data_IF_798062045244
#
_entry.id   IF_798062045244
#
_cell.length_a   1.000
_cell.length_b   1.000
_cell.length_c   1.000
_cell.angle_alpha   90.00
_cell.angle_beta   90.00
_cell.angle_gamma   90.00
#
_symmetry.space_group_name_H-M   'P 1'
#
loop_
_entity.id
_entity.type
_entity.pdbx_description
1 polymer ?
#
# COMPACT_ATOMS: atom_id res chain seq x y z
N UNK A 1 16.12 4.47 14.71
CA UNK A 1 15.48 3.70 13.32
C UNK A 1 15.46 2.18 13.55
N UNK A 2 13.67 1.99 14.70
CA UNK A 2 13.59 0.83 14.90
C UNK A 2 13.37 -0.11 13.38
N UNK A 3 12.57 -0.19 12.51
CA UNK A 3 12.09 -0.77 11.60
C UNK A 3 12.87 -1.93 10.44
N UNK A 4 14.63 -1.18 10.07
CA UNK A 4 15.35 -2.28 9.88
C UNK A 4 15.83 -3.46 10.48
N UNK A 5 15.65 -3.40 11.73
CA UNK A 5 15.96 -4.63 12.66
C UNK A 5 14.57 -5.47 12.69
N UNK A 6 13.33 -5.07 12.69
CA UNK A 6 12.73 -6.06 12.61
C UNK A 6 12.34 -6.60 11.62
N UNK A 7 12.72 -5.92 10.27
CA UNK A 7 13.15 -6.77 9.36
C UNK A 7 13.70 -8.08 9.18
N UNK A 8 14.70 -7.72 9.47
CA UNK A 8 16.21 -8.98 9.89
C UNK A 8 15.97 -9.70 10.52
N UNK A 9 15.04 -9.79 11.76
CA UNK A 9 14.82 -10.79 12.85
C UNK A 9 13.55 -11.72 12.02
N UNK A 10 12.61 -11.63 11.39
CA UNK A 10 11.71 -12.67 10.78
C UNK A 10 12.20 -13.11 9.50
N UNK A 11 13.20 -12.87 8.77
CA UNK A 11 13.89 -13.94 8.07
C UNK A 11 14.39 -15.66 8.56
N UNK A 12 14.14 -15.46 9.95
CA UNK A 12 14.66 -16.79 10.22
C UNK A 12 14.20 -18.00 11.03
N UNK A 13 12.41 -17.73 10.15
CA UNK A 13 11.50 -18.10 10.71
C UNK A 13 11.04 -19.39 9.68
N UNK A 14 11.68 -19.30 8.85
CA UNK A 14 10.93 -19.72 7.26
C UNK A 14 10.02 -19.81 6.55
N UNK A 15 9.39 -18.81 7.02
CA UNK A 15 8.07 -17.71 6.55
C UNK A 15 8.73 -17.54 5.13
N UNK A 16 8.20 -17.52 4.07
CA UNK A 16 7.96 -17.06 2.66
C UNK A 16 8.25 -15.34 2.96
N UNK A 17 9.19 -15.21 2.69
CA UNK A 17 9.20 -13.44 3.05
C UNK A 17 8.32 -13.28 1.32
N UNK A 18 7.39 -12.30 1.59
CA UNK A 18 6.79 -12.07 0.51
C UNK A 18 7.44 -10.95 -0.29
N UNK A 19 7.56 -11.05 -1.67
CA UNK A 19 8.48 -10.47 -2.28
C UNK A 19 8.36 -8.82 -2.36
N UNK A 20 7.34 -8.53 -1.54
CA UNK A 20 6.55 -7.10 -1.56
C UNK A 20 6.09 -7.35 -0.66
N UNK A 21 6.16 -5.55 0.45
CA UNK A 21 5.52 -5.27 1.42
C UNK A 21 4.02 -5.45 1.15
N UNK A 22 3.86 -5.04 0.30
CA UNK A 22 2.46 -5.14 -0.32
C UNK A 22 1.66 -6.16 -1.01
N UNK A 23 0.69 -6.30 -1.20
CA UNK A 23 0.00 -7.21 -1.81
C UNK A 23 -0.30 -6.88 -3.54
N UNK A 24 -0.58 -7.25 -4.26
CA UNK A 24 -0.61 -6.79 -5.28
C UNK A 24 -2.34 -5.60 -5.33
N UNK A 25 -3.12 -6.46 -4.94
CA UNK A 25 -4.42 -5.78 -4.79
C UNK A 25 -4.10 -4.36 -4.21
N UNK A 26 -2.93 -4.19 -2.89
CA UNK A 26 -2.59 -3.02 -2.23
C UNK A 26 -1.94 -1.62 -3.02
N UNK A 27 -1.43 -2.96 -4.23
CA UNK A 27 -0.17 -1.55 -4.90
C UNK A 27 -1.32 -1.31 -6.63
N UNK A 28 -2.30 -1.90 -6.89
CA UNK A 28 -2.93 -1.58 -7.44
C UNK A 28 -4.37 -0.32 -7.05
N UNK A 29 -4.46 -0.57 -5.36
CA UNK A 29 -4.74 1.01 -4.70
C UNK A 29 -3.77 1.99 -4.58
N UNK A 30 -2.89 1.64 -4.53
CA UNK A 30 -1.61 3.15 -3.97
C UNK A 30 -2.02 3.81 -5.46
N UNK A 31 -1.79 2.74 -6.50
CA UNK A 31 -1.66 3.51 -7.94
C UNK A 31 -2.82 4.40 -8.27
N UNK A 32 -4.30 3.70 -8.32
CA UNK A 32 -5.27 4.70 -8.49
C UNK A 32 -5.18 5.84 -7.66
N UNK A 33 -5.14 6.08 -6.30
CA UNK A 33 -4.71 6.74 -5.60
C UNK A 33 -3.67 7.68 -5.63
N UNK A 34 -2.91 7.23 -6.13
CA UNK A 34 -1.60 8.50 -6.66
C UNK A 34 -2.07 9.16 -7.84
N UNK A 35 -2.69 7.90 -9.00
CA UNK A 35 -3.61 8.78 -10.01
C UNK A 35 -4.73 9.43 -9.63
N UNK A 36 -4.82 10.28 -8.71
CA UNK A 36 -6.13 11.12 -7.98
C UNK A 36 -7.18 10.55 -7.52
N UNK A 37 -7.89 9.12 -8.17
CA UNK A 37 -8.94 8.68 -7.94
C UNK A 37 -9.61 9.08 -5.87
N UNK A 38 -10.84 8.98 -6.03
CA UNK A 38 -11.41 8.70 -5.15
C UNK A 38 -11.61 7.43 -4.83
N UNK A 39 -12.00 7.10 -2.95
CA UNK A 39 -12.09 5.61 -2.75
C UNK A 39 -13.47 5.01 -3.14
N UNK A 40 -14.39 6.56 -4.24
CA UNK A 40 -15.67 5.86 -4.99
C UNK A 40 -15.68 5.15 -6.06
N UNK A 41 -14.33 5.85 -6.79
CA UNK A 41 -14.27 5.53 -8.22
C UNK A 41 -13.23 4.66 -8.34
N UNK A 42 -12.13 4.21 -7.06
CA UNK A 42 -11.53 2.85 -7.31
C UNK A 42 -12.18 1.92 -7.05
N UNK A 43 -13.50 1.91 -5.95
CA UNK A 43 -14.70 0.64 -5.44
C UNK A 43 -15.17 0.66 -6.70
N UNK A 44 -15.32 1.34 -7.78
CA UNK A 44 -16.29 1.50 -9.38
C UNK A 44 -15.09 0.64 -10.34
N UNK A 45 -13.57 0.83 -10.35
CA UNK A 45 -12.86 0.70 -11.16
C UNK A 45 -12.25 -1.13 -10.69
N UNK A 46 -12.33 -1.38 -9.43
CA UNK A 46 -12.10 -2.55 -8.92
C UNK A 46 -13.05 -3.45 -8.65
N UNK A 47 -14.52 -3.33 -8.76
CA UNK A 47 -15.49 -3.68 -8.65
C UNK A 47 -15.62 -4.16 -7.25
N UNK A 48 -15.46 -3.11 -6.63
CA UNK A 48 -15.87 -3.47 -4.89
C UNK A 48 -16.29 -2.80 -4.36
N UNK A 49 -16.87 -2.51 -2.95
CA UNK A 49 -17.30 -1.86 -1.97
C UNK A 49 -16.22 -0.25 -1.72
N UNK A 50 -16.48 0.54 -1.35
CA UNK A 50 -15.70 1.79 -1.43
C UNK A 50 -15.10 1.62 0.71
N UNK A 51 -15.97 0.74 1.00
CA UNK A 51 -15.68 0.09 2.25
C UNK A 51 -14.37 -0.37 2.67
N UNK A 52 -14.36 -1.69 1.42
CA UNK A 52 -13.63 -2.50 0.89
C UNK A 52 -12.38 -1.57 0.53
N UNK A 53 -12.35 -0.65 0.06
CA UNK A 53 -11.19 0.33 -0.47
C UNK A 53 -10.38 0.78 0.99
N UNK A 54 -11.30 1.36 1.71
CA UNK A 54 -11.30 2.48 2.96
C UNK A 54 -10.22 1.30 4.17
N UNK A 55 -10.55 0.11 3.69
CA UNK A 55 -9.62 -0.91 4.65
C UNK A 55 -8.41 -1.28 4.35
N UNK A 56 -8.55 -1.38 2.53
CA UNK A 56 -7.23 -1.61 1.78
C UNK A 56 -6.58 -0.34 2.25
N UNK A 57 -6.87 0.50 2.23
CA UNK A 57 -6.36 2.18 2.72
C UNK A 57 -5.66 2.04 3.85
N UNK A 58 -6.23 1.51 5.29
CA UNK A 58 -6.03 1.50 6.17
C UNK A 58 -4.73 0.74 6.69
N UNK A 59 -4.79 -0.48 6.06
CA UNK A 59 -3.79 -1.66 6.48
C UNK A 59 -2.67 -1.28 5.02
N UNK A 60 -2.85 -0.71 3.95
CA UNK A 60 -1.15 -0.01 3.72
C UNK A 60 -0.67 0.77 4.42
N UNK A 61 -1.30 1.69 5.02
CA UNK A 61 -1.07 2.70 5.74
C UNK A 61 -0.42 2.25 7.17
N UNK A 62 -0.85 1.45 7.93
CA UNK A 62 -0.08 0.28 8.98
C UNK A 62 1.07 -0.27 8.20
N UNK A 63 0.87 -0.87 7.21
CA UNK A 63 1.97 -1.48 6.55
C UNK A 63 3.25 -0.52 5.98
N UNK A 64 2.93 0.32 5.87
CA UNK A 64 4.17 1.71 5.42
C UNK A 64 4.50 2.72 6.71
N UNK A 65 3.79 2.80 7.66
CA UNK A 65 3.95 3.20 8.75
C UNK A 65 3.29 4.97 8.71
N UNK A 66 2.48 4.90 7.61
CA UNK A 66 1.78 6.33 7.16
C UNK A 66 0.89 6.63 7.59
N UNK A 67 0.50 7.76 7.47
CA UNK A 67 -0.48 8.48 8.49
C UNK A 67 -1.85 8.96 7.32
N UNK A 68 -1.50 9.49 5.94
CA UNK A 68 -2.51 10.18 5.34
C UNK A 68 -2.21 9.71 4.16
N UNK A 69 -2.99 10.50 3.33
CA UNK A 69 -3.37 10.15 2.01
C UNK A 69 -1.62 10.72 1.20
N UNK A 70 -1.80 11.49 1.18
CA UNK A 70 -0.26 12.81 0.80
C UNK A 70 1.44 11.47 0.98
N UNK A 71 1.13 10.83 2.02
CA UNK A 71 2.31 10.01 2.41
C UNK A 71 2.40 8.78 1.04
N UNK A 72 0.88 8.20 0.87
CA UNK A 72 0.73 7.22 -0.16
C UNK A 72 1.24 8.04 -1.34
N UNK A 73 0.77 8.85 -1.99
CA UNK A 73 0.96 9.29 -3.17
C UNK A 73 2.39 9.75 -3.63
N UNK A 74 3.03 9.90 -2.26
CA UNK A 74 4.40 10.01 -1.93
C UNK A 74 5.82 8.44 -2.53
N UNK A 75 4.58 7.77 -2.12
CA UNK A 75 5.36 6.83 -1.77
C UNK A 75 5.53 6.11 -3.47
N UNK A 76 4.10 6.51 -3.50
CA UNK A 76 3.81 5.59 -5.04
C UNK A 76 4.85 6.02 -6.26
N UNK A 77 5.12 7.37 -6.13
CA UNK A 77 5.96 8.06 -6.71
C UNK A 77 7.38 7.49 -6.69
N UNK A 78 7.55 7.66 -5.33
CA UNK A 78 9.25 6.96 -5.43
C UNK A 78 9.71 5.85 -5.41
N UNK A 79 8.68 4.81 -5.87
CA UNK A 79 8.68 3.43 -5.76
C UNK A 79 8.38 2.98 -7.72
N UNK A 80 8.17 4.06 -7.98
CA UNK A 80 8.04 4.05 -9.53
C UNK A 80 6.53 3.34 -9.80
N UNK A 81 6.04 3.40 -9.20
CA UNK A 81 4.82 2.73 -9.58
C UNK A 81 3.52 3.74 -10.05
N UNK A 82 3.64 4.93 -10.42
CA UNK A 82 3.33 6.36 -11.36
C UNK A 82 4.28 6.75 -11.63
N UNK A 83 4.28 7.75 -12.81
CA UNK A 83 5.17 8.43 -13.07
C UNK A 83 4.40 10.28 -12.64
N UNK A 84 5.20 11.13 -12.41
CA UNK A 84 4.50 12.35 -11.70
C UNK A 84 4.11 12.86 -13.25
#
# INVERSE_FOLDING_TARGET
>A
TALIRDYLRRDRQGAQIPDSILTPREEEIIKLIAEGHSSKQIAHTLVISAKTVDRHRANILQKLGMHDRLGLTRFAIRAGLVEP
#
